data_IF_305967616998
#
_entry.id   IF_305967616998
#
_cell.length_a   1.000
_cell.length_b   1.000
_cell.length_c   1.000
_cell.angle_alpha   90.00
_cell.angle_beta   90.00
_cell.angle_gamma   90.00
#
_symmetry.space_group_name_H-M   'P 1'
#
loop_
_entity.id
_entity.type
_entity.pdbx_description
1 polymer ?
#
# COMPACT_ATOMS: atom_id res chain seq x y z
N UNK A 1 -10.60 -18.06 -4.40
CA UNK A 1 -9.63 -17.09 -4.22
C UNK A 1 -10.01 -16.37 -2.59
N UNK A 2 -11.40 -15.85 -2.88
CA UNK A 2 -11.82 -15.20 -1.76
C UNK A 2 -11.79 -15.99 -0.44
N UNK A 3 -12.43 -17.27 -0.46
CA UNK A 3 -12.02 -17.79 0.68
C UNK A 3 -10.76 -18.11 1.41
N UNK A 4 -9.86 -17.96 0.06
CA UNK A 4 -8.56 -18.04 0.74
C UNK A 4 -8.11 -17.63 1.21
N UNK A 5 -8.27 -16.07 1.23
CA UNK A 5 -7.66 -15.13 2.03
C UNK A 5 -8.55 -15.25 3.04
N UNK A 6 -9.72 -15.24 3.61
CA UNK A 6 -10.47 -15.25 4.63
C UNK A 6 -9.67 -16.33 5.47
N UNK A 7 -9.48 -17.69 5.38
CA UNK A 7 -8.68 -18.83 6.02
C UNK A 7 -7.18 -18.49 6.46
N UNK A 8 -6.83 -17.47 5.16
CA UNK A 8 -5.23 -17.54 5.92
C UNK A 8 -5.36 -16.35 6.81
N UNK A 9 -6.20 -15.27 7.13
CA UNK A 9 -6.11 -14.40 8.30
C UNK A 9 -4.97 -13.43 8.28
N UNK A 10 -4.87 -12.91 7.44
CA UNK A 10 -3.61 -12.06 6.99
C UNK A 10 -3.59 -11.52 8.38
N UNK A 11 -2.20 -11.22 8.66
CA UNK A 11 -2.18 -9.88 10.14
C UNK A 11 -2.55 -8.43 9.59
N UNK A 12 -2.66 -7.54 10.08
CA UNK A 12 -3.33 -6.74 9.85
C UNK A 12 -2.44 -5.92 8.86
N UNK A 13 -1.23 -6.17 9.18
CA UNK A 13 -0.13 -4.98 8.83
C UNK A 13 0.49 -5.48 7.27
N UNK A 14 -0.25 -6.90 6.84
CA UNK A 14 0.54 -8.02 6.11
C UNK A 14 -1.09 -7.98 4.72
N UNK A 15 -2.18 -6.80 5.60
CA UNK A 15 -3.32 -6.25 4.50
C UNK A 15 -3.06 -5.84 2.56
N UNK A 16 -3.50 -6.37 2.09
CA UNK A 16 -3.79 -5.96 0.76
C UNK A 16 -4.27 -4.73 0.35
N UNK A 17 -3.22 -3.14 0.00
CA UNK A 17 -4.18 -2.46 -0.25
C UNK A 17 -4.57 -2.22 -2.03
N UNK A 18 -5.58 -1.83 -2.07
CA UNK A 18 -6.13 -1.28 -3.26
C UNK A 18 -5.77 0.26 -3.65
N UNK A 19 -4.68 0.85 -4.45
CA UNK A 19 -4.86 2.13 -5.10
C UNK A 19 -6.32 2.47 -5.81
N UNK A 20 -6.37 3.72 -5.33
CA UNK A 20 -7.85 4.25 -6.22
C UNK A 20 -7.49 5.68 -6.50
N UNK A 21 -7.54 5.39 -7.94
CA UNK A 21 -7.02 6.80 -8.71
C UNK A 21 -8.61 7.23 -9.51
N UNK A 22 -8.28 8.78 -9.87
CA UNK A 22 -9.51 9.60 -10.72
C UNK A 22 -8.96 9.40 -11.87
N UNK A 23 -10.22 9.50 -13.11
CA UNK A 23 -9.79 9.39 -13.98
C UNK A 23 -8.61 10.45 -15.19
N UNK A 24 -7.56 10.97 -14.19
CA UNK A 24 -6.65 11.69 -14.71
C UNK A 24 -5.47 11.01 -14.10
N UNK A 25 -5.93 9.52 -13.39
CA UNK A 25 -4.53 9.07 -12.76
C UNK A 25 -4.19 9.33 -11.94
N UNK A 26 -4.45 9.97 -10.60
CA UNK A 26 -4.19 10.77 -10.06
C UNK A 26 -4.77 10.04 -8.66
N UNK A 27 -3.66 9.84 -7.72
CA UNK A 27 -4.03 8.86 -6.32
C UNK A 27 -4.63 10.12 -5.28
N UNK A 28 -5.79 9.16 -5.30
CA UNK A 28 -6.83 9.90 -4.73
C UNK A 28 -7.53 9.05 -3.11
N UNK A 29 -7.02 7.77 -3.37
CA UNK A 29 -7.45 7.11 -1.93
C UNK A 29 -7.05 5.63 -2.37
N UNK A 30 -6.89 4.89 -1.04
CA UNK A 30 -6.74 3.48 -0.84
C UNK A 30 -7.63 3.09 -0.31
N UNK A 31 -8.28 1.45 -0.78
CA UNK A 31 -8.82 0.32 0.32
C UNK A 31 -8.32 -0.91 0.36
N UNK A 32 -8.54 -1.55 1.62
CA UNK A 32 -8.32 -2.39 1.89
C UNK A 32 -8.80 -3.42 1.14
N UNK A 33 -8.14 -4.92 0.93
CA UNK A 33 -8.54 -5.68 0.23
C UNK A 33 -9.74 -6.82 0.97
N UNK A 34 -9.53 -6.43 2.50
CA UNK A 34 -10.44 -6.91 3.36
C UNK A 34 -11.56 -6.50 3.27
N UNK A 35 -11.12 -5.13 3.37
CA UNK A 35 -12.62 -4.30 3.20
C UNK A 35 -13.86 -4.58 2.07
N UNK A 36 -12.80 -4.49 0.79
CA UNK A 36 -13.86 -5.05 -0.22
C UNK A 36 -14.11 -6.77 -0.35
N UNK A 37 -13.69 -7.01 0.36
CA UNK A 37 -13.75 -8.67 0.37
C UNK A 37 -15.36 -8.95 1.09
N UNK A 38 -15.38 -8.54 2.56
CA UNK A 38 -16.11 -8.41 3.41
C UNK A 38 -17.60 -6.91 3.44
N UNK A 39 -17.42 -6.33 2.24
CA UNK A 39 -18.55 -5.26 1.82
C UNK A 39 -19.97 -6.39 1.24
N UNK A 40 -20.93 -5.37 1.47
CA UNK A 40 -21.79 -6.27 0.77
C UNK A 40 -22.24 -5.62 -0.68
N UNK A 41 -22.48 -6.31 -1.22
CA UNK A 41 -22.63 -6.01 -3.11
C UNK A 41 -22.80 -4.73 -3.17
N UNK A 42 -23.79 -3.83 -2.63
CA UNK A 42 -24.10 -2.48 -2.83
C UNK A 42 -23.37 -1.43 -2.01
N UNK A 43 -22.35 -2.00 -1.86
CA UNK A 43 -21.21 -0.36 -1.08
C UNK A 43 -20.49 -0.01 -1.95
N UNK A 44 -20.83 1.18 -2.02
CA UNK A 44 -20.01 2.09 -3.12
C UNK A 44 -18.59 1.88 -2.94
N UNK A 45 -17.67 2.22 -2.95
CA UNK A 45 -16.24 2.19 -3.33
C UNK A 45 -16.10 3.71 -2.45
N UNK A 46 -16.63 4.56 -2.95
CA UNK A 46 -16.37 5.87 -1.75
C UNK A 46 -16.80 5.62 0.10
N UNK A 47 -17.62 4.55 0.32
CA UNK A 47 -17.98 4.27 1.20
C UNK A 47 -16.47 3.34 2.50
N UNK A 48 -16.15 2.70 1.97
CA UNK A 48 -14.64 2.49 2.29
C UNK A 48 -13.33 2.31 2.16
N UNK A 49 -12.77 3.19 1.25
CA UNK A 49 -12.06 3.75 0.70
C UNK A 49 -11.46 4.92 2.02
N UNK A 50 -9.99 4.89 1.98
CA UNK A 50 -9.43 5.50 3.20
C UNK A 50 -8.21 6.78 2.04
N UNK A 51 -9.16 8.12 2.03
CA UNK A 51 -8.43 9.23 1.72
C UNK A 51 -6.52 10.11 2.10
N UNK A 52 -6.44 8.81 3.14
CA UNK A 52 -5.03 9.14 3.89
C UNK A 52 -4.11 7.99 2.86
N UNK A 53 -3.39 8.17 2.09
CA UNK A 53 -2.85 7.40 1.44
C UNK A 53 -1.14 7.08 1.70
N UNK A 54 -0.49 6.71 1.76
CA UNK A 54 0.95 6.10 2.11
C UNK A 54 1.28 6.47 0.52
N UNK A 55 2.26 7.06 0.27
CA UNK A 55 2.77 6.90 -1.02
C UNK A 55 3.87 7.89 -0.89
N UNK A 56 5.19 7.70 -1.94
CA UNK A 56 6.34 8.03 -2.28
C UNK A 56 6.57 8.89 -3.61
N UNK A 57 6.90 10.43 -3.47
CA UNK A 57 7.10 10.49 -4.64
C UNK A 57 8.61 10.61 -5.26
N UNK A 58 8.25 10.57 -7.06
CA UNK A 58 9.66 9.49 -7.66
C UNK A 58 10.41 10.49 -8.12
N UNK A 59 10.85 12.03 -7.00
CA UNK A 59 12.08 12.99 -6.43
C UNK A 59 12.45 12.10 -4.93
N UNK A 60 11.74 11.64 -4.48
CA UNK A 60 12.21 11.20 -2.88
C UNK A 60 13.53 10.68 -3.19
N UNK A 61 14.30 10.74 -1.86
CA UNK A 61 15.70 9.82 -1.83
C UNK A 61 15.11 8.75 -1.33
N UNK A 62 16.09 7.33 -1.38
CA UNK A 62 15.66 6.25 -1.51
C UNK A 62 15.56 5.92 0.29
N UNK A 63 16.40 6.58 0.67
CA UNK A 63 16.64 6.14 2.15
C UNK A 63 15.16 7.27 2.98
N UNK A 64 14.42 7.74 2.67
CA UNK A 64 12.94 8.14 2.96
C UNK A 64 12.18 7.01 2.50
N UNK A 65 12.39 6.50 1.24
CA UNK A 65 11.26 4.97 0.84
C UNK A 65 11.54 4.64 1.57
N UNK A 66 12.67 3.75 2.17
CA UNK A 66 13.32 2.81 3.02
C UNK A 66 12.54 3.08 4.38
N UNK A 67 12.36 4.62 5.07
CA UNK A 67 12.21 4.55 6.38
C UNK A 67 10.88 4.19 5.87
N UNK A 68 10.18 4.55 5.25
CA UNK A 68 8.16 4.58 5.02
C UNK A 68 7.76 2.83 5.02
N UNK A 69 8.96 2.76 4.41
CA UNK A 69 8.39 0.93 4.23
C UNK A 69 8.53 0.13 5.04
N UNK A 70 9.50 0.64 6.00
CA UNK A 70 9.95 -0.29 7.25
C UNK A 70 9.17 0.31 8.44
N UNK A 71 8.70 1.78 8.27
CA UNK A 71 7.69 2.15 9.14
C UNK A 71 6.42 1.80 9.32
N UNK A 72 5.84 1.56 8.33
CA UNK A 72 4.46 1.16 8.10
C UNK A 72 4.84 -0.13 8.11
N UNK A 73 5.72 -1.33 7.47
CA UNK A 73 5.56 -2.45 7.68
C UNK A 73 4.93 -2.56 5.90
N UNK A 74 5.31 -2.26 5.15
CA UNK A 74 4.81 -2.10 3.93
C UNK A 74 5.18 -3.35 2.53
N UNK A 75 4.87 -3.77 2.40
CA UNK A 75 4.65 -4.78 0.80
C UNK A 75 4.67 -3.99 -0.30
N UNK A 76 4.46 -3.29 -0.66
CA UNK A 76 3.70 -1.93 -1.87
C UNK A 76 3.43 -0.79 -1.52
N UNK A 77 4.08 -0.22 -2.36
CA UNK A 77 4.09 1.51 -1.70
C UNK A 77 3.94 2.11 -3.23
N UNK A 78 2.81 2.78 -3.52
CA UNK A 78 2.56 3.66 -4.60
C UNK A 78 3.65 4.73 -5.22
N UNK A 79 3.83 5.43 -6.08
CA UNK A 79 4.92 6.32 -6.68
C UNK A 79 4.22 7.29 -7.12
N UNK A 80 4.01 8.46 -7.10
CA UNK A 80 3.55 9.37 -7.74
C UNK A 80 4.60 10.65 -8.30
N UNK A 81 3.80 11.39 -9.75
CA UNK A 81 5.02 12.54 -9.44
C UNK A 81 4.27 13.68 -8.63
N UNK A 82 4.81 14.43 -9.06
CA UNK A 82 4.61 16.27 -8.26
C UNK A 82 2.87 16.58 -8.50
N UNK A 83 2.21 15.87 -9.36
CA UNK A 83 0.99 16.82 -9.26
C UNK A 83 0.50 14.89 -8.83
N UNK A 84 0.63 14.24 -8.28
CA UNK A 84 -0.15 12.51 -7.41
C UNK A 84 -0.79 12.07 -8.52
N UNK A 85 -0.27 12.18 -9.52
CA UNK A 85 -0.40 11.12 -10.76
C UNK A 85 0.49 9.52 -10.15
N UNK A 86 -0.51 8.69 -10.43
CA UNK A 86 0.34 7.35 -10.00
C UNK A 86 1.09 6.87 -11.36
N UNK A 87 2.25 6.77 -11.29
CA UNK A 87 3.17 6.64 -11.77
C UNK A 87 3.94 4.83 -12.09
N UNK A 88 3.79 4.19 -10.39
CA UNK A 88 4.41 3.10 -10.73
C UNK A 88 3.91 2.73 -9.07
N UNK A 89 4.63 1.30 -8.77
CA UNK A 89 4.38 0.67 -7.72
C UNK A 89 5.83 0.26 -7.34
N UNK A 90 6.96 -0.07 -5.54
CA UNK A 90 7.21 -0.43 -5.43
C UNK A 90 7.30 -1.51 -4.45
N UNK A 91 7.65 -2.81 -4.80
CA UNK A 91 7.00 -4.08 -4.77
C UNK A 91 8.43 -4.26 -3.74
N UNK A 92 8.11 -4.86 -2.72
CA UNK A 92 9.24 -5.32 -1.49
C UNK A 92 8.44 -7.08 -1.32
N UNK A 93 9.48 -8.11 -1.46
CA UNK A 93 9.37 -9.06 -1.23
C UNK A 93 10.19 -9.62 0.12
N UNK A 94 9.73 -10.81 0.99
CA UNK A 94 10.11 -10.89 2.34
C UNK A 94 11.38 -10.60 2.68
N UNK A 95 11.70 -11.34 1.86
CA UNK A 95 13.94 -10.94 1.98
C UNK A 95 14.12 -10.04 1.55
N UNK A 96 14.13 -8.83 0.25
CA UNK A 96 13.85 -7.80 0.82
C UNK A 96 14.32 -6.71 2.16
N UNK A 97 12.22 -7.57 2.85
CA UNK A 97 11.75 -6.67 3.81
C UNK A 97 13.15 -6.82 4.99
N UNK A 98 13.26 -7.90 5.08
CA UNK A 98 14.49 -8.49 6.17
C UNK A 98 15.11 -8.04 6.50
N UNK A 99 16.08 -7.74 4.94
CA UNK A 99 17.66 -7.16 5.08
C UNK A 99 17.48 -5.41 5.58
N UNK A 100 15.65 -4.86 5.07
CA UNK A 100 15.84 -3.78 5.38
C UNK A 100 15.71 -3.72 6.71
N UNK A 101 14.94 -4.28 7.53
CA UNK A 101 14.80 -4.14 9.06
C UNK A 101 16.41 -4.47 9.17
N UNK A 102 16.75 -5.94 9.07
CA UNK A 102 18.44 -5.75 9.49
C UNK A 102 19.62 -4.59 9.47
N UNK A 103 18.92 -3.98 8.25
CA UNK A 103 20.41 -2.52 7.89
C UNK A 103 19.62 -1.21 9.09
N UNK A 104 18.40 -0.88 9.63
CA UNK A 104 17.77 -0.36 10.42
C UNK A 104 18.64 -0.57 11.94
N UNK A 105 18.55 -2.03 12.47
CA UNK A 105 18.62 -2.73 13.45
C UNK A 105 20.21 -2.53 13.65
N UNK A 106 21.17 -2.31 12.83
CA UNK A 106 22.77 -2.12 12.23
C UNK A 106 23.14 -1.01 12.64
N UNK A 107 22.02 0.61 12.81
CA UNK A 107 22.62 1.73 12.40
C UNK A 107 22.46 2.19 14.17
#
# INVERSE_FOLDING_TARGET
MLEDLRRQKPEASEIYSLNVTDEREHLIASVSLRDVVVAEPETKLSEIMDSRVICVKDTDEVSSITDIIAKYNLLAVPVVDENMVLIGMVIIDDVVYTLLKTRRHSL
#
